data_IF_272392394310
#
_entry.id   IF_272392394310
#
_cell.length_a   1.000
_cell.length_b   1.000
_cell.length_c   1.000
_cell.angle_alpha   90.00
_cell.angle_beta   90.00
_cell.angle_gamma   90.00
#
_symmetry.space_group_name_H-M   'P 1'
#
loop_
_entity.id
_entity.type
_entity.pdbx_description
1 polymer ?
#
# COMPACT_ATOMS: atom_id res chain seq x y z
N UNK A 1 40.38 -27.65 28.87
CA UNK A 1 40.58 -26.89 27.60
C UNK A 1 40.26 -25.01 27.94
N UNK A 2 40.66 -24.49 27.44
CA UNK A 2 40.42 -22.89 27.97
C UNK A 2 39.32 -22.47 26.71
N UNK A 3 38.34 -21.99 27.15
CA UNK A 3 37.57 -21.61 26.67
C UNK A 3 37.36 -20.10 26.18
N UNK A 4 37.13 -20.19 25.02
CA UNK A 4 36.94 -18.59 24.55
C UNK A 4 36.09 -17.58 24.76
N UNK A 5 36.21 -16.51 24.99
CA UNK A 5 35.26 -15.23 25.35
C UNK A 5 34.99 -14.84 24.53
N UNK A 6 34.10 -14.60 23.92
CA UNK A 6 33.41 -13.83 22.75
C UNK A 6 33.69 -12.54 23.25
N UNK A 7 33.89 -11.46 22.04
CA UNK A 7 34.30 -9.98 22.31
C UNK A 7 33.18 -9.22 21.99
N UNK A 8 31.85 -9.88 21.59
CA UNK A 8 30.66 -9.14 20.49
C UNK A 8 29.69 -10.08 20.48
N UNK A 9 28.21 -9.68 20.73
CA UNK A 9 27.43 -10.48 20.08
C UNK A 9 27.58 -10.91 18.76
N UNK A 10 27.85 -9.90 18.15
CA UNK A 10 27.69 -10.19 16.88
C UNK A 10 28.72 -11.16 16.32
N UNK A 11 29.87 -11.45 17.04
CA UNK A 11 30.33 -13.11 16.87
C UNK A 11 29.73 -14.08 17.34
N UNK A 12 29.25 -13.89 18.46
CA UNK A 12 28.04 -15.15 18.53
C UNK A 12 27.17 -15.35 17.76
N UNK A 13 26.59 -14.24 16.71
CA UNK A 13 25.38 -14.79 15.67
C UNK A 13 26.22 -15.14 14.49
N UNK A 14 27.34 -14.59 14.41
CA UNK A 14 28.19 -15.22 13.00
C UNK A 14 28.14 -16.99 13.52
N UNK A 15 28.55 -17.25 14.37
CA UNK A 15 28.41 -18.64 14.77
C UNK A 15 27.47 -18.99 14.49
N UNK A 16 26.58 -18.69 15.35
CA UNK A 16 24.99 -19.11 15.31
C UNK A 16 24.84 -19.54 13.83
N UNK A 17 24.81 -18.57 12.91
CA UNK A 17 24.76 -18.92 11.63
C UNK A 17 25.26 -19.54 10.90
N UNK A 18 26.41 -20.14 11.05
CA UNK A 18 27.78 -21.40 10.26
C UNK A 18 28.54 -20.20 9.22
N UNK A 19 28.65 -18.54 9.70
CA UNK A 19 29.49 -17.81 8.83
C UNK A 19 31.07 -17.47 9.44
N UNK A 20 31.20 -18.19 10.77
CA UNK A 20 32.30 -18.12 11.60
C UNK A 20 32.55 -19.84 12.04
N UNK A 21 33.75 -20.44 12.07
CA UNK A 21 33.97 -21.42 12.32
C UNK A 21 34.24 -21.38 14.07
N UNK A 22 33.39 -22.35 14.99
CA UNK A 22 33.71 -21.74 16.12
C UNK A 22 35.36 -22.84 16.70
N UNK A 23 35.69 -22.74 17.61
CA UNK A 23 37.26 -23.46 18.04
C UNK A 23 36.98 -24.79 18.04
N UNK A 24 36.18 -25.38 18.30
CA UNK A 24 35.61 -26.69 18.40
C UNK A 24 34.23 -27.01 17.47
N UNK A 25 34.91 -27.76 16.20
CA UNK A 25 33.95 -28.22 15.51
C UNK A 25 33.24 -29.70 16.14
N UNK A 26 32.12 -29.51 15.96
CA UNK A 26 31.38 -30.67 16.31
C UNK A 26 31.42 -32.07 15.12
N UNK A 27 31.55 -33.37 16.05
CA UNK A 27 31.52 -34.14 14.96
C UNK A 27 29.88 -34.46 14.28
N UNK A 28 29.52 -34.68 13.35
CA UNK A 28 28.07 -34.46 12.75
C UNK A 28 28.15 -34.51 11.27
N UNK A 29 27.09 -34.88 10.58
CA UNK A 29 26.89 -34.91 9.15
C UNK A 29 26.40 -33.58 8.25
N UNK A 30 25.76 -32.42 9.52
CA UNK A 30 25.86 -30.87 9.60
C UNK A 30 26.81 -30.28 9.39
N UNK A 31 28.02 -30.42 10.08
CA UNK A 31 29.04 -29.54 10.46
C UNK A 31 30.08 -29.02 9.15
N UNK A 32 29.82 -29.83 8.15
CA UNK A 32 30.50 -29.32 6.69
C UNK A 32 29.78 -28.30 6.53
N UNK A 33 28.27 -27.69 6.58
CA UNK A 33 27.83 -26.64 5.62
C UNK A 33 27.70 -25.80 7.07
N UNK A 34 28.45 -25.64 7.98
CA UNK A 34 28.59 -24.82 8.72
C UNK A 34 27.67 -24.39 10.00
N UNK A 35 26.63 -25.61 9.95
CA UNK A 35 25.68 -25.57 11.08
C UNK A 35 26.39 -25.95 12.37
N UNK A 36 26.54 -25.58 13.24
CA UNK A 36 27.67 -25.56 14.67
C UNK A 36 26.60 -25.63 15.84
N UNK A 37 25.59 -24.58 15.43
CA UNK A 37 24.15 -24.42 16.92
C UNK A 37 23.43 -24.96 16.09
N UNK A 38 22.78 -25.55 16.78
CA UNK A 38 21.44 -26.37 16.49
C UNK A 38 19.86 -25.34 16.69
N UNK A 39 19.84 -24.23 15.62
CA UNK A 39 18.80 -23.94 15.82
C UNK A 39 17.06 -23.86 16.16
N UNK A 40 16.24 -23.61 16.82
CA UNK A 40 14.71 -23.78 16.18
C UNK A 40 14.39 -23.15 15.23
N UNK A 41 13.21 -23.53 14.50
CA UNK A 41 13.11 -22.96 13.09
C UNK A 41 12.80 -21.83 13.04
N UNK A 42 12.19 -21.34 14.14
CA UNK A 42 11.43 -19.91 14.35
C UNK A 42 12.90 -18.91 14.31
N UNK A 43 14.27 -19.33 14.88
CA UNK A 43 15.39 -18.30 15.07
C UNK A 43 16.14 -18.43 13.82
N UNK A 44 16.13 -19.17 12.91
CA UNK A 44 17.07 -19.53 12.01
C UNK A 44 16.88 -18.27 10.93
N UNK A 45 15.63 -17.62 10.44
CA UNK A 45 15.49 -16.25 9.81
C UNK A 45 15.63 -15.27 10.69
N UNK A 46 15.70 -14.98 11.57
CA UNK A 46 16.15 -14.08 12.47
C UNK A 46 17.65 -14.41 12.48
N UNK A 47 18.57 -15.16 12.85
CA UNK A 47 20.00 -15.16 13.17
C UNK A 47 20.56 -15.12 11.68
N UNK A 48 20.09 -15.81 10.56
CA UNK A 48 20.56 -15.25 9.16
C UNK A 48 20.56 -13.86 8.74
N UNK A 49 19.26 -13.07 8.38
CA UNK A 49 19.01 -11.88 8.22
C UNK A 49 19.71 -11.39 9.25
N UNK A 50 20.23 -11.32 10.87
CA UNK A 50 21.30 -10.52 11.33
C UNK A 50 22.69 -10.54 10.98
N UNK A 51 22.94 -12.06 10.62
CA UNK A 51 24.59 -12.06 10.13
C UNK A 51 24.62 -11.58 9.01
N UNK A 52 23.54 -11.56 7.77
CA UNK A 52 23.78 -10.75 6.21
C UNK A 52 23.77 -9.63 6.40
N UNK A 53 23.22 -8.75 7.75
CA UNK A 53 23.49 -7.02 7.93
C UNK A 53 25.04 -6.95 8.51
N UNK A 54 25.42 -7.87 9.13
CA UNK A 54 26.43 -7.81 9.87
C UNK A 54 27.68 -7.96 9.47
N UNK A 55 27.62 -8.88 7.99
CA UNK A 55 28.65 -9.08 6.95
C UNK A 55 28.55 -7.84 5.61
N UNK A 56 26.97 -6.97 5.86
CA UNK A 56 26.91 -5.71 5.01
C UNK A 56 27.67 -4.36 6.00
N UNK A 57 28.54 -4.36 6.61
CA UNK A 57 28.74 -3.58 7.78
C UNK A 57 27.70 -2.79 8.72
N UNK A 58 26.29 -3.71 8.11
CA UNK A 58 24.92 -2.96 9.13
C UNK A 58 25.32 -3.05 10.52
N UNK A 59 24.72 -2.09 11.33
CA UNK A 59 24.67 -2.75 12.81
C UNK A 59 23.28 -2.64 12.50
N UNK A 60 22.86 -3.68 13.99
CA UNK A 60 21.42 -4.01 14.72
C UNK A 60 20.62 -3.06 15.23
N UNK A 61 19.74 -2.59 15.64
CA UNK A 61 18.61 -1.71 16.14
C UNK A 61 18.61 -2.62 17.41
N UNK A 62 17.74 -1.95 18.21
CA UNK A 62 17.98 -2.26 19.26
C UNK A 62 17.12 -3.13 19.83
N UNK A 63 15.79 -3.70 19.64
CA UNK A 63 14.88 -4.53 19.66
C UNK A 63 15.96 -6.31 19.05
N UNK A 64 16.97 -5.75 17.80
CA UNK A 64 17.37 -6.88 17.47
C UNK A 64 18.73 -7.46 18.13
N UNK A 65 19.29 -6.19 18.78
CA UNK A 65 20.69 -6.70 20.00
C UNK A 65 19.49 -6.76 21.12
N UNK A 66 18.68 -6.54 22.07
CA UNK A 66 17.87 -7.07 22.67
C UNK A 66 17.60 -8.95 22.41
N UNK A 67 17.07 -9.22 20.98
CA UNK A 67 16.56 -10.19 21.19
C UNK A 67 18.29 -11.38 20.66
N UNK A 68 19.68 -10.44 19.97
CA UNK A 68 20.33 -11.37 19.96
C UNK A 68 21.23 -12.41 21.55
N UNK A 69 21.17 -11.17 22.04
CA UNK A 69 21.53 -11.75 23.61
C UNK A 69 20.91 -12.61 24.21
N UNK A 70 19.49 -12.34 23.91
CA UNK A 70 18.23 -13.56 24.47
C UNK A 70 18.63 -15.25 23.90
N UNK A 71 18.62 -15.06 22.58
CA UNK A 71 19.52 -16.39 21.60
C UNK A 71 20.46 -16.57 22.14
N UNK A 72 21.75 -15.70 22.38
CA UNK A 72 23.02 -15.98 22.72
C UNK A 72 22.88 -16.84 24.38
N UNK A 73 22.09 -16.38 25.04
CA UNK A 73 21.60 -16.84 26.34
C UNK A 73 20.69 -18.63 26.30
N UNK A 74 19.81 -18.13 25.57
CA UNK A 74 19.17 -19.39 25.40
C UNK A 74 20.17 -20.72 24.56
N UNK A 75 21.21 -20.47 23.96
CA UNK A 75 21.89 -21.24 23.38
C UNK A 75 23.17 -21.59 24.04
N UNK A 76 23.68 -20.99 25.16
CA UNK A 76 24.73 -20.96 26.11
C UNK A 76 25.41 -22.58 26.38
N UNK A 77 24.23 -23.66 26.36
CA UNK A 77 25.28 -25.26 26.42
C UNK A 77 25.73 -25.45 25.24
N UNK A 78 25.08 -25.16 24.10
CA UNK A 78 25.48 -25.54 22.51
C UNK A 78 27.29 -24.48 22.34
N UNK A 79 26.60 -23.02 22.28
CA UNK A 79 28.04 -22.95 22.98
C UNK A 79 29.56 -23.10 23.47
N UNK A 80 28.96 -23.53 24.79
CA UNK A 80 30.15 -24.09 25.44
C UNK A 80 30.66 -25.42 24.69
N UNK A 81 29.92 -26.25 23.83
CA UNK A 81 30.26 -27.84 23.62
C UNK A 81 31.14 -27.24 22.37
N UNK A 82 31.27 -26.45 21.73
CA UNK A 82 31.72 -25.47 20.73
C UNK A 82 32.83 -24.68 21.03
N UNK A 83 33.26 -24.69 22.54
CA UNK A 83 34.06 -23.77 23.04
C UNK A 83 34.53 -22.43 22.93
N UNK A 84 33.45 -22.25 23.41
CA UNK A 84 32.98 -20.72 23.69
C UNK A 84 32.09 -20.64 24.80
N UNK A 85 32.56 -19.45 25.66
CA UNK A 85 31.53 -19.70 26.97
C UNK A 85 31.18 -17.38 26.95
N UNK A 86 29.88 -17.91 26.33
CA UNK A 86 29.13 -16.36 26.83
C UNK A 86 28.17 -15.84 27.67
N UNK A 87 28.79 -16.68 28.72
CA UNK A 87 28.19 -16.27 30.42
C UNK A 87 28.50 -14.88 30.64
N UNK A 88 29.81 -14.15 30.30
CA UNK A 88 29.87 -12.96 30.52
C UNK A 88 29.10 -11.77 29.15
N UNK A 89 29.25 -11.86 28.39
CA UNK A 89 28.78 -10.98 27.32
C UNK A 89 27.46 -11.31 27.39
N UNK A 90 26.50 -12.22 27.57
CA UNK A 90 24.99 -11.96 27.98
C UNK A 90 24.53 -11.25 28.72
N UNK A 91 25.64 -10.99 30.58
CA UNK A 91 24.87 -10.37 31.34
C UNK A 91 26.02 -8.65 30.69
N UNK A 92 26.78 -8.56 30.08
CA UNK A 92 27.71 -7.01 30.05
C UNK A 92 27.66 -7.55 28.43
N UNK A 93 26.13 -6.95 27.58
CA UNK A 93 26.75 -7.27 26.29
C UNK A 93 28.02 -5.67 25.27
N UNK A 94 28.47 -6.43 24.88
CA UNK A 94 29.41 -5.61 23.51
C UNK A 94 29.17 -6.17 22.44
N UNK A 95 29.32 -4.80 21.37
CA UNK A 95 28.86 -5.07 20.36
C UNK A 95 29.67 -4.37 19.01
N UNK A 96 30.33 -5.06 18.46
CA UNK A 96 31.12 -4.39 17.15
C UNK A 96 30.42 -3.34 16.57
N UNK A 97 29.34 -3.00 16.15
CA UNK A 97 28.82 -1.96 15.63
C UNK A 97 27.73 -0.87 16.47
N UNK A 98 27.89 -0.09 15.65
CA UNK A 98 26.86 1.50 16.51
C UNK A 98 25.49 0.52 16.24
N UNK A 99 23.96 1.41 16.77
CA UNK A 99 23.17 0.98 17.04
C UNK A 99 22.60 1.64 15.85
N UNK A 100 21.98 0.82 14.62
CA UNK A 100 21.33 1.29 13.81
C UNK A 100 20.13 1.67 14.11
N UNK A 101 19.90 2.96 13.77
CA UNK A 101 18.24 3.40 13.90
C UNK A 101 17.33 3.24 12.27
N UNK A 102 15.98 3.01 12.87
CA UNK A 102 15.15 2.80 11.40
C UNK A 102 14.19 3.98 11.02
N UNK A 103 14.04 4.17 10.09
CA UNK A 103 13.15 5.48 9.81
C UNK A 103 11.56 4.35 10.01
N UNK A 104 10.78 4.92 10.86
CA UNK A 104 9.81 4.94 11.03
C UNK A 104 8.40 5.36 10.74
N UNK A 105 9.16 7.13 10.16
CA UNK A 105 8.02 7.34 9.40
C UNK A 105 7.51 6.71 8.10
N UNK A 106 6.37 7.81 8.31
CA UNK A 106 4.87 7.24 7.18
C UNK A 106 5.10 8.77 6.84
N UNK A 107 5.09 8.58 4.83
CA UNK A 107 5.13 9.59 4.40
C UNK A 107 4.34 9.44 3.05
N UNK A 108 3.45 9.94 2.70
CA UNK A 108 2.83 10.46 1.35
C UNK A 108 3.06 11.40 0.34
N UNK A 109 3.20 11.00 -0.83
CA UNK A 109 3.91 12.16 -1.57
C UNK A 109 3.60 11.92 -2.97
N UNK A 110 3.28 12.87 -3.88
CA UNK A 110 3.12 12.55 -5.48
C UNK A 110 4.11 13.13 -6.34
N UNK A 111 4.96 12.36 -6.75
CA UNK A 111 6.02 12.56 -8.03
C UNK A 111 5.31 12.17 -9.20
N UNK A 112 5.61 13.30 -10.22
CA UNK A 112 4.99 12.85 -11.09
C UNK A 112 3.97 12.07 -11.62
N UNK A 113 3.97 10.94 -12.07
CA UNK A 113 2.72 10.17 -12.83
C UNK A 113 2.42 8.85 -11.42
N UNK A 114 3.09 9.05 -9.94
CA UNK A 114 3.01 8.37 -9.30
C UNK A 114 2.71 8.87 -7.67
N UNK A 115 1.89 8.59 -7.17
CA UNK A 115 1.91 8.45 -5.85
C UNK A 115 2.87 7.30 -4.83
N UNK A 116 3.76 7.92 -4.19
CA UNK A 116 4.85 7.15 -3.27
C UNK A 116 4.37 6.95 -1.96
N UNK A 117 4.03 6.07 -1.27
CA UNK A 117 4.28 5.38 -0.01
C UNK A 117 5.29 4.81 0.76
N UNK A 118 5.83 5.84 1.78
CA UNK A 118 6.65 5.32 2.69
C UNK A 118 6.26 4.68 3.98
N UNK A 119 6.45 3.67 4.18
CA UNK A 119 6.14 3.50 5.53
C UNK A 119 7.08 1.98 6.49
N UNK A 120 7.18 2.51 7.48
CA UNK A 120 7.65 0.90 8.06
C UNK A 120 7.34 -0.63 7.96
N UNK A 121 8.07 -1.73 7.90
CA UNK A 121 7.29 -2.62 7.11
C UNK A 121 6.22 -3.62 8.26
N UNK A 122 5.28 -2.85 8.20
CA UNK A 122 3.50 -3.50 9.00
C UNK A 122 2.89 -3.98 7.61
N UNK A 123 2.79 -5.15 8.50
CA UNK A 123 2.02 -7.04 7.93
C UNK A 123 0.38 -6.32 7.38
N UNK A 124 0.07 -5.24 8.65
CA UNK A 124 -1.65 -4.88 8.07
C UNK A 124 -1.68 -4.05 6.98
N UNK A 125 -0.66 -2.78 7.16
CA UNK A 125 -0.85 -1.48 5.77
C UNK A 125 -0.51 -2.85 4.45
N UNK A 126 0.55 -3.59 4.83
CA UNK A 126 0.94 -4.39 3.40
C UNK A 126 -0.02 -4.96 3.16
N UNK A 127 -1.39 -6.21 3.76
CA UNK A 127 -2.11 -6.70 3.47
C UNK A 127 -3.18 -5.46 2.64
N UNK A 128 -3.64 -4.11 3.73
CA UNK A 128 -4.52 -4.02 2.84
C UNK A 128 -4.20 -2.94 1.55
N UNK A 129 -3.28 -2.72 1.28
CA UNK A 129 -2.60 -2.13 -0.01
C UNK A 129 -2.84 -3.37 -0.86
N UNK A 130 -2.34 -4.62 -0.40
CA UNK A 130 -2.76 -5.63 -1.48
C UNK A 130 -3.72 -6.02 -1.59
N UNK A 131 -4.85 -5.93 -1.01
CA UNK A 131 -6.58 -6.36 -0.89
C UNK A 131 -7.04 -4.75 -1.79
N UNK A 132 -6.47 -3.97 -1.63
CA UNK A 132 -7.15 -2.78 -2.56
C UNK A 132 -6.61 -3.14 -3.96
N UNK A 133 -5.56 -3.44 -3.99
CA UNK A 133 -5.17 -3.65 -5.97
C UNK A 133 -5.59 -5.11 -6.10
N UNK A 134 -5.78 -6.52 -5.43
CA UNK A 134 -6.67 -7.63 -5.58
C UNK A 134 -7.88 -7.35 -6.25
N UNK A 135 -8.93 -6.37 -5.14
CA UNK A 135 -10.13 -6.18 -5.65
C UNK A 135 -10.71 -4.64 -6.12
N UNK A 136 -9.76 -4.28 -7.38
CA UNK A 136 -9.99 -3.61 -8.36
C UNK A 136 -10.29 -2.05 -7.55
N UNK A 137 -10.29 -2.10 -6.66
CA UNK A 137 -10.23 -0.44 -5.63
C UNK A 137 -9.05 0.53 -5.86
N UNK A 138 -8.39 -0.12 -5.99
CA UNK A 138 -7.09 0.79 -6.89
C UNK A 138 -6.91 -0.18 -8.38
N UNK A 139 -6.70 1.22 -9.38
CA UNK A 139 -6.12 1.07 -10.46
C UNK A 139 -5.51 0.96 -10.73
N UNK A 140 -4.38 0.10 -11.03
CA UNK A 140 -3.22 -0.13 -10.92
C UNK A 140 -2.91 -0.84 -12.70
N UNK A 141 -1.86 -0.32 -13.21
CA UNK A 141 -0.99 -1.09 -14.47
C UNK A 141 0.04 -2.10 -13.52
N UNK A 142 1.10 -2.05 -14.75
CA UNK A 142 2.18 -2.76 -14.03
C UNK A 142 3.65 -2.09 -13.88
N UNK A 143 3.02 -0.58 -13.40
CA UNK A 143 4.16 -0.19 -12.61
C UNK A 143 3.32 -0.07 -11.12
N UNK A 144 2.89 -0.09 -10.87
CA UNK A 144 2.13 0.04 -9.61
C UNK A 144 2.79 -1.24 -8.63
N UNK A 145 3.65 -0.93 -8.01
CA UNK A 145 4.14 -1.90 -7.15
C UNK A 145 5.14 -1.22 -6.09
N UNK A 146 5.65 -2.72 -5.79
CA UNK A 146 7.08 -2.42 -4.36
C UNK A 146 8.05 -2.32 -4.74
N UNK A 147 8.69 -0.48 -4.61
CA UNK A 147 10.16 -0.62 -4.52
C UNK A 147 10.68 -1.32 -3.64
N UNK A 148 11.64 -2.19 -3.59
CA UNK A 148 12.67 -2.64 -2.94
C UNK A 148 13.82 -1.88 -2.70
N UNK A 149 14.61 -1.01 -3.68
CA UNK A 149 15.60 -0.21 -3.40
C UNK A 149 15.60 1.12 -2.47
N UNK A 150 13.88 1.81 -2.69
CA UNK A 150 14.22 2.72 -1.71
C UNK A 150 12.78 2.65 -1.13
N UNK A 151 12.68 1.30 -0.67
CA UNK A 151 11.86 1.03 0.60
C UNK A 151 10.00 1.81 0.32
N UNK A 152 9.63 1.50 -0.92
CA UNK A 152 8.15 2.64 -0.96
C UNK A 152 7.46 1.52 -2.08
N UNK A 153 6.04 2.07 -1.81
CA UNK A 153 5.05 1.56 -2.43
C UNK A 153 4.70 2.91 -3.64
N UNK A 154 4.67 2.33 -4.88
CA UNK A 154 4.60 3.34 -5.95
C UNK A 154 3.33 2.90 -6.56
N UNK A 155 2.33 3.82 -6.75
CA UNK A 155 1.34 3.62 -7.58
C UNK A 155 0.46 4.81 -8.20
N UNK A 156 0.37 4.31 -9.70
CA UNK A 156 -0.33 4.94 -10.36
C UNK A 156 -1.08 6.51 -9.65
N UNK A 157 -0.76 8.07 -10.02
CA UNK A 157 -1.02 8.77 -9.69
C UNK A 157 -2.82 9.22 -10.94
N UNK A 158 -3.44 8.56 -9.82
CA UNK A 158 -5.17 8.81 -11.30
C UNK A 158 -6.13 9.53 -9.95
N UNK A 159 -6.94 10.42 -10.06
CA UNK A 159 -7.68 10.78 -9.15
C UNK A 159 -8.52 9.80 -8.04
N UNK A 160 -8.93 9.02 -8.58
CA UNK A 160 -9.63 7.86 -7.46
C UNK A 160 -8.46 7.31 -6.77
N UNK A 161 -7.52 6.76 -7.52
CA UNK A 161 -6.33 6.10 -6.35
C UNK A 161 -5.92 7.48 -5.73
N UNK A 162 -5.32 8.51 -5.88
CA UNK A 162 -4.87 9.42 -5.36
C UNK A 162 -6.18 9.63 -4.02
N UNK A 163 -7.34 10.08 -3.86
CA UNK A 163 -8.15 10.22 -3.10
C UNK A 163 -8.45 9.07 -1.96
N UNK A 164 -8.35 7.96 -2.72
CA UNK A 164 -8.44 6.59 -1.69
C UNK A 164 -7.46 6.33 -1.04
N UNK A 165 -6.05 6.69 -1.73
CA UNK A 165 -4.81 6.37 -0.63
C UNK A 165 -4.76 7.46 0.05
N UNK A 166 -5.30 8.78 0.06
CA UNK A 166 -4.47 10.16 0.77
C UNK A 166 -5.79 9.63 1.99
N UNK A 167 -6.84 9.40 2.03
CA UNK A 167 -7.70 9.39 3.07
C UNK A 167 -7.73 8.28 4.15
N UNK A 168 -6.94 7.11 3.38
CA UNK A 168 -6.03 5.33 3.83
C UNK A 168 -4.94 6.10 4.57
N UNK A 169 -4.39 7.16 3.73
CA UNK A 169 -3.10 7.41 4.64
C UNK A 169 -3.70 8.51 5.73
N UNK A 170 -4.32 9.44 6.08
CA UNK A 170 -4.68 9.96 6.66
C UNK A 170 -5.11 9.30 7.79
N UNK A 171 -5.85 8.37 7.90
CA UNK A 171 -6.38 7.03 8.74
C UNK A 171 -5.34 6.81 9.45
N UNK A 172 -4.44 6.22 9.00
CA UNK A 172 -3.27 5.38 9.24
C UNK A 172 -1.87 6.81 9.74
N UNK A 173 -2.11 7.86 9.92
CA UNK A 173 -1.48 8.99 10.22
C UNK A 173 -0.20 9.50 9.39
N UNK A 174 -0.59 9.66 8.33
CA UNK A 174 1.18 9.68 7.57
C UNK A 174 1.39 11.33 7.36
N UNK A 175 2.69 11.75 7.13
CA UNK A 175 2.96 12.99 7.19
C UNK A 175 2.86 13.18 5.57
N UNK A 176 2.05 13.51 5.06
CA UNK A 176 1.73 14.42 3.53
C UNK A 176 2.81 15.91 2.93
N UNK A 177 3.32 15.44 1.84
CA UNK A 177 4.08 16.74 1.49
C UNK A 177 3.05 17.68 0.96
N UNK A 178 3.53 18.90 0.89
CA UNK A 178 2.90 20.35 0.70
C UNK A 178 2.41 20.00 -0.54
N UNK A 179 2.68 19.43 -1.60
CA UNK A 179 2.03 19.31 -2.98
C UNK A 179 1.12 17.90 -3.07
N UNK A 180 1.26 17.21 -2.21
CA UNK A 180 -0.16 16.70 -1.98
C UNK A 180 -1.26 17.00 -1.50
N UNK A 181 -0.74 17.92 -0.12
CA UNK A 181 -2.25 18.90 0.35
C UNK A 181 -2.48 19.72 -0.84
N UNK A 182 -2.15 20.60 -1.19
CA UNK A 182 -2.31 21.09 -2.34
C UNK A 182 -3.74 20.17 -3.55
N UNK A 183 -2.76 19.32 -4.01
CA UNK A 183 -3.40 18.29 -4.94
C UNK A 183 -4.95 18.27 -4.34
N UNK A 184 -5.16 17.61 -3.08
CA UNK A 184 -5.91 17.16 -2.59
C UNK A 184 -7.14 18.16 -2.46
N UNK A 185 -6.65 19.55 -1.87
CA UNK A 185 -7.66 20.76 -1.60
C UNK A 185 -7.87 20.76 -3.10
N UNK A 186 -7.72 21.11 -3.90
CA UNK A 186 -7.68 21.25 -5.43
C UNK A 186 -9.12 19.83 -5.88
N UNK A 187 -8.82 18.70 -5.40
CA UNK A 187 -9.78 17.65 -6.14
C UNK A 187 -11.08 18.14 -4.83
N UNK A 188 -10.64 18.34 -3.67
CA UNK A 188 -12.08 18.10 -2.71
C UNK A 188 -12.94 19.09 -3.39
N UNK A 189 -12.15 20.60 -3.52
CA UNK A 189 -13.36 21.71 -3.71
C UNK A 189 -14.09 21.43 -5.64
N UNK A 190 -13.34 20.65 -6.17
CA UNK A 190 -14.18 20.09 -6.92
C UNK A 190 -15.40 18.93 -6.81
N UNK A 191 -14.67 18.53 -5.55
CA UNK A 191 -16.12 17.28 -5.44
C UNK A 191 -17.04 18.11 -4.54
N UNK A 192 -16.39 19.12 -3.85
CA UNK A 192 -17.39 20.01 -3.02
C UNK A 192 -18.63 21.14 -3.78
N UNK A 193 -18.16 20.85 -5.24
CA UNK A 193 -18.88 21.83 -6.46
C UNK A 193 -19.42 21.09 -7.43
N UNK A 194 -19.63 19.66 -7.31
CA UNK A 194 -20.03 19.09 -8.66
C UNK A 194 -20.84 19.29 -9.31
N UNK A 195 -21.65 20.14 -9.34
CA UNK A 195 -22.58 20.57 -10.24
C UNK A 195 -22.01 21.45 -11.25
N UNK A 196 -20.96 22.11 -10.67
CA UNK A 196 -20.37 23.40 -11.71
C UNK A 196 -19.08 22.48 -12.52
N UNK A 197 -18.82 21.55 -12.35
CA UNK A 197 -17.80 20.49 -13.20
C UNK A 197 -18.40 19.40 -14.04
N UNK A 198 -19.47 18.45 -13.32
CA UNK A 198 -20.49 17.53 -13.79
C UNK A 198 -20.84 18.12 -15.51
N UNK A 199 -20.92 17.15 -16.30
CA UNK A 199 -21.29 17.54 -17.45
C UNK A 199 -22.69 17.27 -17.36
N UNK A 200 -23.55 18.28 -18.08
CA UNK A 200 -25.46 18.06 -17.20
C UNK A 200 -25.82 18.45 -18.69
N UNK A 201 -27.21 17.81 -19.48
CA UNK A 201 -27.83 18.48 -19.96
C UNK A 201 -28.88 19.43 -19.66
N UNK A 202 -29.77 20.08 -20.28
CA UNK A 202 -31.01 20.65 -19.81
C UNK A 202 -31.68 20.76 -21.47
N UNK A 203 -33.25 20.68 -20.43
CA UNK A 203 -34.22 20.78 -21.83
C UNK A 203 -33.98 22.42 -22.42
N UNK A 204 -33.38 23.10 -23.54
CA UNK A 204 -33.39 24.24 -24.03
C UNK A 204 -35.17 24.50 -24.78
N UNK A 205 -35.99 23.70 -25.41
CA UNK A 205 -36.68 23.95 -26.07
C UNK A 205 -37.55 22.66 -25.98
N UNK A 206 -38.96 22.65 -26.23
CA UNK A 206 -39.59 21.41 -26.01
C UNK A 206 -39.17 19.92 -27.61
N UNK A 207 -38.08 20.36 -27.96
CA UNK A 207 -37.57 19.52 -28.84
C UNK A 207 -36.03 18.76 -28.97
N UNK A 208 -34.98 19.81 -27.95
CA UNK A 208 -34.00 19.82 -27.94
C UNK A 208 -33.24 19.74 -26.76
N UNK A 209 -32.18 18.84 -26.43
CA UNK A 209 -31.20 19.32 -25.24
C UNK A 209 -29.82 20.57 -25.07
N UNK A 210 -29.55 20.88 -24.08
CA UNK A 210 -28.28 21.86 -24.16
C UNK A 210 -27.77 21.11 -23.17
N UNK A 211 -26.20 21.35 -23.78
CA UNK A 211 -24.98 20.27 -22.93
C UNK A 211 -24.45 21.45 -22.41
N UNK A 212 -24.09 21.38 -20.48
CA UNK A 212 -23.49 22.44 -19.89
C UNK A 212 -21.97 21.61 -19.31
N UNK A 213 -21.11 22.41 -18.88
CA UNK A 213 -19.97 21.89 -18.30
C UNK A 213 -19.11 21.02 -19.54
N UNK A 214 -19.83 20.68 -20.85
CA UNK A 214 -18.93 19.62 -22.04
C UNK A 214 -17.95 19.85 -21.96
N UNK A 215 -16.87 19.14 -21.98
CA UNK A 215 -15.37 19.90 -22.97
C UNK A 215 -15.80 19.62 -24.81
N UNK A 216 -14.69 20.53 -25.09
CA UNK A 216 -15.00 21.19 -26.82
C UNK A 216 -15.06 19.99 -27.56
N UNK A 217 -14.53 19.03 -27.35
CA UNK A 217 -14.34 17.49 -28.03
C UNK A 217 -15.83 17.01 -28.33
N UNK A 218 -16.24 17.01 -26.88
CA UNK A 218 -17.81 16.41 -26.69
C UNK A 218 -18.88 16.81 -27.09
N UNK A 219 -18.57 18.29 -26.92
CA UNK A 219 -19.63 19.50 -27.90
C UNK A 219 -19.95 19.75 -28.93
N UNK A 220 -17.98 19.27 -30.22
CA UNK A 220 -17.86 19.19 -31.50
C UNK A 220 -18.95 17.90 -31.61
N UNK A 221 -18.58 16.58 -30.93
CA UNK A 221 -19.38 15.33 -31.30
C UNK A 221 -20.93 15.87 -31.75
N UNK A 222 -21.59 16.28 -29.73
CA UNK A 222 -22.71 16.49 -29.83
C UNK A 222 -23.42 17.45 -30.84
N UNK A 223 -22.95 18.27 -31.17
CA UNK A 223 -23.52 19.28 -32.30
C UNK A 223 -23.66 18.49 -33.43
N UNK A 224 -22.43 17.96 -34.27
CA UNK A 224 -22.62 17.14 -35.26
C UNK A 224 -23.29 16.10 -35.41
N UNK A 225 -23.43 14.87 -34.49
CA UNK A 225 -23.95 13.52 -34.53
C UNK A 225 -25.19 13.48 -33.66
N UNK A 226 -25.28 14.38 -32.30
CA UNK A 226 -26.85 14.19 -31.71
C UNK A 226 -27.82 15.27 -31.49
N UNK A 227 -27.42 16.43 -31.85
CA UNK A 227 -27.93 17.85 -31.26
C UNK A 227 -29.46 17.82 -32.54
N UNK A 228 -29.14 16.94 -33.91
CA UNK A 228 -30.62 17.04 -34.42
C UNK A 228 -31.36 16.37 -34.93
N UNK A 229 -31.14 15.65 -33.79
CA UNK A 229 -31.97 14.28 -33.73
C UNK A 229 -33.29 14.18 -32.72
N UNK A 230 -34.29 13.25 -32.64
CA UNK A 230 -35.54 13.29 -31.51
C UNK A 230 -35.09 13.57 -30.31
N UNK A 231 -35.52 14.42 -29.72
CA UNK A 231 -35.35 14.51 -28.38
C UNK A 231 -35.15 13.13 -27.50
N UNK A 232 -35.73 12.14 -27.82
CA UNK A 232 -35.68 10.90 -26.68
C UNK A 232 -34.33 10.02 -27.32
N UNK A 233 -33.76 10.38 -28.59
CA UNK A 233 -32.39 10.03 -29.31
C UNK A 233 -31.60 10.36 -28.42
N UNK A 234 -31.83 11.86 -27.99
CA UNK A 234 -30.95 13.01 -27.75
C UNK A 234 -30.71 12.78 -26.08
N UNK A 235 -32.04 12.23 -25.63
CA UNK A 235 -31.82 11.43 -23.70
C UNK A 235 -31.01 10.33 -23.27
N UNK A 236 -31.38 9.16 -24.79
CA UNK A 236 -30.35 8.27 -24.74
C UNK A 236 -28.93 8.23 -24.80
N UNK A 237 -28.82 9.22 -25.95
CA UNK A 237 -27.61 9.34 -26.21
C UNK A 237 -26.99 10.06 -25.13
N UNK A 238 -27.47 11.27 -23.70
CA UNK A 238 -27.12 11.27 -22.96
C UNK A 238 -26.44 10.09 -21.78
N UNK A 239 -27.58 8.95 -21.62
CA UNK A 239 -26.89 8.15 -21.06
C UNK A 239 -25.89 6.93 -21.20
N UNK A 240 -25.53 7.15 -22.86
CA UNK A 240 -24.42 6.45 -23.62
C UNK A 240 -23.30 6.92 -23.09
N UNK A 241 -23.30 8.79 -22.90
CA UNK A 241 -21.90 9.00 -23.10
C UNK A 241 -21.84 9.87 -21.35
N UNK A 242 -22.32 8.72 -20.28
CA UNK A 242 -22.33 9.52 -18.66
C UNK A 242 -22.74 11.00 -18.79
N UNK A 243 -23.55 11.99 -19.56
CA UNK A 243 -24.67 12.64 -19.28
C UNK A 243 -25.26 12.75 -18.35
N UNK A 244 -24.75 13.40 -17.15
CA UNK A 244 -26.16 13.87 -16.40
C UNK A 244 -27.84 14.52 -16.97
N UNK A 245 -28.67 13.87 -16.45
CA UNK A 245 -29.95 14.93 -17.10
C UNK A 245 -30.47 15.70 -15.98
N UNK A 246 -30.49 17.05 -16.26
CA UNK A 246 -31.06 18.35 -15.09
C UNK A 246 -32.95 17.95 -15.02
N UNK A 247 -32.59 18.34 -13.71
CA UNK A 247 -34.47 17.80 -13.18
C UNK A 247 -35.59 18.59 -14.28
N UNK A 248 -34.94 19.65 -14.84
CA UNK A 248 -36.03 20.13 -15.93
C UNK A 248 -36.09 19.05 -17.07
N UNK A 249 -35.19 18.42 -17.61
CA UNK A 249 -35.43 17.75 -18.47
C UNK A 249 -36.14 16.42 -18.14
N UNK A 250 -36.21 15.75 -16.43
CA UNK A 250 -36.98 14.86 -16.18
C UNK A 250 -38.22 15.40 -15.63
N UNK A 251 -38.53 16.45 -15.07
CA UNK A 251 -39.90 16.81 -15.22
C UNK A 251 -40.91 17.17 -16.29
N UNK A 252 -40.09 17.27 -17.37
CA UNK A 252 -40.69 17.89 -18.67
C UNK A 252 -40.78 16.78 -19.23
N UNK A 253 -40.52 15.54 -19.05
CA UNK A 253 -41.13 14.12 -20.28
C UNK A 253 -41.89 12.71 -19.29
N UNK A 254 -42.07 13.74 -18.07
CA UNK A 254 -43.38 13.02 -17.37
C UNK A 254 -42.38 11.88 -16.78
N UNK A 255 -41.16 11.52 -16.78
CA UNK A 255 -40.84 10.74 -16.30
C UNK A 255 -41.34 9.63 -14.87
N UNK A 256 -41.24 8.37 -14.75
CA UNK A 256 -42.00 7.88 -13.69
C UNK A 256 -40.53 8.37 -12.11
N UNK A 257 -41.20 8.41 -11.44
CA UNK A 257 -40.41 7.96 -10.01
C UNK A 257 -38.92 7.23 -10.36
N UNK A 258 -39.45 5.82 -10.78
CA UNK A 258 -38.13 5.13 -10.96
C UNK A 258 -37.36 5.22 -11.81
N UNK A 259 -37.69 5.61 -13.29
CA UNK A 259 -37.13 6.40 -14.20
C UNK A 259 -36.18 7.43 -13.84
N UNK A 260 -37.00 8.10 -13.13
CA UNK A 260 -36.36 9.45 -12.36
C UNK A 260 -34.73 8.75 -11.59
N UNK A 261 -35.26 7.92 -11.12
CA UNK A 261 -34.00 7.66 -9.84
C UNK A 261 -33.15 6.48 -10.87
N UNK A 262 -33.38 5.97 -11.83
CA UNK A 262 -32.47 5.42 -12.55
C UNK A 262 -31.74 6.37 -13.08
N UNK A 263 -32.12 7.15 -14.30
CA UNK A 263 -31.63 8.30 -14.59
C UNK A 263 -31.08 9.42 -14.03
N UNK A 264 -30.95 9.55 -13.31
CA UNK A 264 -30.10 10.88 -11.91
C UNK A 264 -29.10 10.15 -11.09
N UNK A 265 -29.39 8.68 -10.82
CA UNK A 265 -28.56 8.32 -9.68
C UNK A 265 -27.74 7.28 -10.69
N UNK A 266 -28.27 6.02 -11.61
CA UNK A 266 -27.66 5.23 -11.85
C UNK A 266 -27.75 4.04 -12.05
N UNK A 267 -28.52 3.87 -10.42
CA UNK A 267 -29.27 2.21 -9.72
C UNK A 267 -30.73 2.78 -9.31
N UNK A 268 -31.33 1.85 -9.01
CA UNK A 268 -32.68 2.08 -8.01
C UNK A 268 -32.64 1.04 -6.68
N UNK A 269 -32.70 1.27 -5.67
CA UNK A 269 -32.63 0.35 -4.05
C UNK A 269 -33.74 0.29 -3.88
N UNK A 270 -33.96 -1.31 -4.67
CA UNK A 270 -35.12 -1.67 -4.75
C UNK A 270 -35.54 -2.34 -2.82
N UNK A 271 -36.53 -1.89 -2.85
CA UNK A 271 -37.20 -1.98 -0.86
C UNK A 271 -37.10 -3.63 -0.67
N UNK A 272 -37.40 -4.19 -2.01
CA UNK A 272 -37.92 -5.47 -1.60
C UNK A 272 -37.03 -6.76 -2.17
N UNK A 273 -36.30 -7.66 -2.29
CA UNK A 273 -35.88 -8.47 -3.07
C UNK A 273 -36.63 -8.89 -4.13
N UNK A 274 -36.36 -9.49 -5.60
CA UNK A 274 -36.77 -9.93 -6.78
C UNK A 274 -37.05 -11.80 -5.93
N UNK A 275 -37.80 -11.94 -4.85
CA UNK A 275 -38.61 -13.20 -5.23
C UNK A 275 -39.80 -13.72 -5.01
N UNK A 276 -40.53 -12.84 -6.24
CA UNK A 276 -42.13 -13.20 -6.29
C UNK A 276 -42.26 -12.71 -8.26
N UNK A 277 -41.36 -13.77 -9.19
CA UNK A 277 -42.03 -14.32 -10.16
C UNK A 277 -40.92 -15.48 -10.61
N UNK A 278 -41.09 -16.33 -10.37
CA UNK A 278 -40.29 -17.61 -11.33
C UNK A 278 -40.78 -18.95 -10.55
#
# INVERSE_FOLDING_TARGET
>A
MKMILPKSIEYCMEVMAGSVSPPKIPKGRHTGIGMYIKLARYDVNFVNNVSSYIHRGLGMTNRQRELAIKLTAKYRKQFRNVGIDVSGITKDPEFRTEVRTVDRSKRFSVIDDFIHLYFPYNQEMIKEINTMLREDVLISNSQSQWNADEKRWDINNTEGNFITLYDWSKKNKFDFSPESIKYYNKLDKIIQNQEKYNIYATAKDDSSLELHNAPKELQEYWNSHIKDKKVLEQIKSCGLLAIDLDNSVLTKYNFSKTEREILSKGFIEVEEPLYSIL
#
